data_IF_830366207947
#
_entry.id   IF_830366207947
#
_cell.length_a   1.000
_cell.length_b   1.000
_cell.length_c   1.000
_cell.angle_alpha   90.00
_cell.angle_beta   90.00
_cell.angle_gamma   90.00
#
_symmetry.space_group_name_H-M   'P 1'
#
loop_
_entity.id
_entity.type
_entity.pdbx_description
1 polymer ?
#
# COMPACT_ATOMS: atom_id res chain seq x y z
N UNK A 1 3.42 -10.38 -0.15
CA UNK A 1 4.10 -9.31 0.94
C UNK A 1 6.04 -10.04 0.82
N UNK A 2 6.37 -8.46 0.38
CA UNK A 2 8.21 -8.64 0.10
C UNK A 2 9.00 -7.41 0.00
N UNK A 3 9.80 -7.49 -0.18
CA UNK A 3 10.95 -5.85 -0.22
C UNK A 3 10.65 -5.61 -1.52
N UNK A 4 11.04 -4.02 -1.21
CA UNK A 4 11.02 -3.01 -2.85
C UNK A 4 11.87 -3.83 -3.38
N UNK A 5 13.16 -4.57 -3.24
CA UNK A 5 13.75 -4.95 -4.96
C UNK A 5 12.84 -6.34 -5.06
N UNK A 6 11.89 -7.21 -4.69
CA UNK A 6 11.40 -7.95 -5.39
C UNK A 6 9.47 -7.33 -5.81
N UNK A 7 9.21 -6.20 -5.59
CA UNK A 7 8.31 -5.94 -5.65
C UNK A 7 8.26 -4.41 -6.18
N UNK A 8 9.18 -4.11 -6.40
CA UNK A 8 9.28 -2.54 -6.80
C UNK A 8 8.56 -2.07 -8.37
N UNK A 9 8.98 -2.99 -9.47
CA UNK A 9 8.08 -3.29 -10.71
C UNK A 9 7.00 -2.96 -10.58
N UNK A 10 6.02 -3.96 -9.95
CA UNK A 10 4.97 -4.27 -9.97
C UNK A 10 4.15 -2.55 -9.32
N UNK A 11 4.71 -2.68 -8.07
CA UNK A 11 3.91 -1.84 -7.15
C UNK A 11 4.33 0.00 -7.77
N UNK A 12 5.36 0.20 -8.42
CA UNK A 12 5.20 1.66 -9.52
C UNK A 12 4.27 1.32 -9.91
N UNK A 13 4.27 0.46 -11.19
CA UNK A 13 3.27 0.48 -12.20
C UNK A 13 1.86 0.81 -11.82
N UNK A 14 1.29 0.24 -10.81
CA UNK A 14 -0.02 0.49 -9.92
C UNK A 14 0.02 2.08 -9.45
N UNK A 15 0.84 2.33 -8.55
CA UNK A 15 1.04 3.73 -8.00
C UNK A 15 0.95 5.16 -8.78
N UNK A 16 2.20 4.42 -9.64
CA UNK A 16 1.99 5.83 -10.94
C UNK A 16 0.81 5.69 -11.86
N UNK A 17 0.04 4.77 -11.97
CA UNK A 17 -1.60 4.98 -12.99
C UNK A 17 -1.81 5.72 -11.27
N UNK A 18 -2.18 5.27 -9.97
CA UNK A 18 -3.11 5.81 -9.13
C UNK A 18 -2.91 7.21 -8.43
N UNK A 19 -1.96 7.49 -8.16
CA UNK A 19 -1.18 8.64 -7.79
C UNK A 19 -0.67 9.91 -9.06
N UNK A 20 -0.32 9.19 -9.61
CA UNK A 20 0.52 10.39 -10.36
C UNK A 20 -0.65 10.18 -11.32
N UNK A 21 -1.04 9.60 -12.66
CA UNK A 21 -1.85 9.93 -13.17
C UNK A 21 -3.63 9.90 -12.98
N UNK A 22 -3.87 9.44 -12.40
CA UNK A 22 -5.25 10.01 -11.90
C UNK A 22 -5.71 10.69 -10.94
N UNK A 23 -4.56 10.61 -9.80
CA UNK A 23 -4.84 12.13 -8.35
C UNK A 23 -3.40 13.06 -8.85
N UNK A 24 -2.99 13.01 -9.89
CA UNK A 24 -2.37 14.24 -10.21
C UNK A 24 -1.16 14.37 -9.32
N UNK A 25 -0.62 13.81 -8.08
CA UNK A 25 0.75 13.87 -7.44
C UNK A 25 1.81 14.04 -8.37
N UNK A 26 2.79 14.93 -7.77
CA UNK A 26 3.88 14.57 -8.56
C UNK A 26 4.55 13.52 -8.20
N UNK A 27 5.21 13.28 -9.44
CA UNK A 27 5.99 12.06 -9.34
C UNK A 27 7.43 11.98 -8.12
N UNK A 28 8.10 13.61 -7.88
CA UNK A 28 8.99 13.96 -7.35
C UNK A 28 8.26 13.67 -5.85
N UNK A 29 7.08 13.63 -5.84
CA UNK A 29 6.45 13.66 -4.03
C UNK A 29 5.79 12.06 -3.89
N UNK A 30 5.79 10.87 -4.96
CA UNK A 30 5.12 9.84 -4.50
C UNK A 30 6.39 9.31 -4.64
N UNK A 31 7.56 9.31 -5.06
CA UNK A 31 8.65 8.40 -5.03
C UNK A 31 9.54 9.01 -3.98
N UNK A 32 9.98 7.95 -2.60
CA UNK A 32 10.93 8.48 -1.51
C UNK A 32 11.81 7.28 -1.42
N UNK A 33 12.73 7.53 -0.61
CA UNK A 33 13.46 6.85 -0.10
C UNK A 33 12.81 5.79 0.87
N UNK A 34 11.97 6.11 1.45
CA UNK A 34 11.47 5.10 2.61
C UNK A 34 11.10 3.85 2.10
N UNK A 35 10.98 3.90 0.44
CA UNK A 35 10.56 2.05 -0.14
C UNK A 35 11.16 1.18 0.24
N UNK A 36 13.22 1.82 0.17
CA UNK A 36 13.92 0.47 0.24
C UNK A 36 13.52 -0.18 1.49
N UNK A 37 13.27 0.70 2.56
CA UNK A 37 13.12 -0.20 3.85
C UNK A 37 11.89 -0.82 4.16
N UNK A 38 11.03 -0.81 3.68
CA UNK A 38 9.82 -0.76 3.49
C UNK A 38 9.09 -2.06 3.32
N UNK A 39 8.14 -3.11 3.86
CA UNK A 39 7.39 -4.03 3.36
C UNK A 39 6.79 -3.43 2.67
N UNK A 40 5.93 -4.59 1.05
CA UNK A 40 5.23 -4.36 0.31
C UNK A 40 4.27 -5.66 -0.01
N UNK A 41 2.95 -4.93 -0.39
CA UNK A 41 2.05 -5.98 -0.66
C UNK A 41 2.14 -5.37 -2.57
N UNK A 42 1.41 -6.80 -3.31
CA UNK A 42 1.18 -6.55 -4.60
C UNK A 42 0.12 -7.53 -5.04
N UNK A 43 -0.76 -7.38 -5.03
CA UNK A 43 -1.37 -7.86 -5.65
C UNK A 43 -1.68 -8.34 -7.12
N UNK A 44 -1.20 -9.33 -8.09
CA UNK A 44 -1.67 -9.64 -9.32
C UNK A 44 -3.52 -10.34 -9.53
N UNK A 45 -3.36 -10.06 -11.16
CA UNK A 45 -4.38 -10.46 -11.34
C UNK A 45 -3.95 -11.94 -12.01
N UNK A 46 -4.95 -12.98 -12.34
CA UNK A 46 -4.10 -14.18 -12.82
C UNK A 46 -3.49 -14.22 -14.26
N UNK A 47 -3.13 -12.91 -15.40
CA UNK A 47 -2.67 -13.25 -16.18
C UNK A 47 -0.61 -12.03 -15.27
N UNK A 48 -0.89 -12.59 -14.02
CA UNK A 48 0.45 -11.83 -13.12
C UNK A 48 0.41 -10.05 -12.86
N UNK A 49 -1.07 -9.33 -13.89
CA UNK A 49 -0.44 -8.03 -14.05
C UNK A 49 -0.73 -7.57 -12.44
N UNK A 50 -0.14 -6.45 -12.06
CA UNK A 50 -0.21 -5.96 -10.73
C UNK A 50 -1.44 -4.71 -10.98
N UNK A 51 -2.41 -5.34 -9.66
CA UNK A 51 -3.37 -4.77 -9.40
C UNK A 51 -3.65 -4.12 -8.63
N UNK A 52 -3.49 -4.15 -7.22
CA UNK A 52 -3.21 -3.43 -6.00
C UNK A 52 -1.70 -3.45 -5.10
N UNK A 53 -0.85 -2.43 -4.37
CA UNK A 53 -0.31 -2.28 -3.83
C UNK A 53 -1.00 -1.72 -2.76
N UNK A 54 0.34 -1.88 -1.56
CA UNK A 54 0.61 -1.05 -0.48
C UNK A 54 1.74 -0.80 0.22
N UNK A 55 2.11 -0.19 1.29
CA UNK A 55 3.78 -0.51 2.02
C UNK A 55 3.43 -0.70 3.32
N UNK A 56 4.25 -1.18 4.23
CA UNK A 56 4.52 -1.00 5.91
C UNK A 56 5.69 -0.17 5.85
N UNK A 57 5.69 0.73 6.63
CA UNK A 57 6.94 1.45 7.08
C UNK A 57 7.01 1.31 8.33
N UNK A 58 7.82 1.69 8.88
CA UNK A 58 8.36 1.65 10.62
C UNK A 58 8.72 2.94 11.17
N UNK A 59 7.34 3.23 11.98
CA UNK A 59 7.56 5.09 11.92
C UNK A 59 8.34 4.79 13.04
N UNK A 60 8.25 3.97 14.14
CA UNK A 60 9.38 4.17 15.36
C UNK A 60 9.13 2.57 16.11
N UNK A 61 10.07 2.23 16.59
CA UNK A 61 10.01 0.58 17.61
C UNK A 61 8.76 0.24 17.61
N UNK A 62 8.24 -0.96 17.36
CA UNK A 62 6.96 -1.02 17.53
C UNK A 62 5.45 -0.61 17.01
N UNK A 63 6.08 0.41 16.24
CA UNK A 63 5.06 0.94 14.97
C UNK A 63 5.19 1.05 13.96
N UNK A 64 4.03 0.51 13.42
CA UNK A 64 4.08 0.22 12.06
C UNK A 64 3.09 1.30 11.73
N UNK A 65 3.72 2.07 10.32
CA UNK A 65 2.42 2.76 9.29
C UNK A 65 2.02 2.40 7.78
N UNK A 66 1.29 2.08 7.30
CA UNK A 66 0.50 1.75 6.12
C UNK A 66 0.05 2.70 5.34
N UNK A 67 0.95 2.40 4.34
CA UNK A 67 0.54 4.30 3.44
C UNK A 67 0.53 3.41 1.84
N UNK A 68 0.59 4.37 0.97
CA UNK A 68 0.22 3.99 -0.27
C UNK A 68 -0.29 3.12 -1.00
N UNK A 69 -1.19 2.84 -0.18
CA UNK A 69 -2.47 2.11 -0.74
C UNK A 69 -3.00 2.26 -2.09
N UNK A 70 -2.76 1.36 -2.70
CA UNK A 70 -3.86 1.73 -4.10
C UNK A 70 -4.40 0.70 -5.07
N UNK A 71 -5.67 0.71 -5.52
CA UNK A 71 -5.80 -0.47 -6.07
C UNK A 71 -6.15 0.20 -7.67
N UNK A 72 -5.95 -0.11 -8.80
CA UNK A 72 -6.23 0.07 -10.43
C UNK A 72 -7.67 0.62 -10.56
N UNK A 73 -8.07 1.28 -11.17
CA UNK A 73 -9.38 2.20 -11.38
C UNK A 73 -10.51 0.72 -11.55
N UNK A 74 -10.26 0.28 -12.78
CA UNK A 74 -10.93 -0.58 -13.03
C UNK A 74 -10.92 -2.09 -11.96
N UNK A 75 -10.17 -2.21 -11.08
CA UNK A 75 -10.74 -3.35 -9.91
C UNK A 75 -11.03 -2.49 -8.71
N UNK A 76 -11.48 -1.53 -8.63
CA UNK A 76 -12.32 -0.76 -7.53
C UNK A 76 -13.36 -1.61 -7.22
N UNK A 77 -13.75 -1.68 -5.83
CA UNK A 77 -15.09 -2.42 -5.53
C UNK A 77 -15.30 -4.04 -5.86
N UNK A 78 -13.79 -4.46 -5.87
CA UNK A 78 -13.52 -6.22 -5.65
C UNK A 78 -13.31 -6.62 -4.68
N UNK A 79 -12.55 -5.57 -3.65
CA UNK A 79 -12.22 -5.84 -2.32
C UNK A 79 -10.57 -6.13 -2.47
N UNK A 80 -10.23 -5.78 -3.09
CA UNK A 80 -8.48 -5.90 -3.49
C UNK A 80 -7.87 -4.84 -2.25
N UNK A 81 -8.16 -3.67 -2.03
CA UNK A 81 -7.88 -2.54 -1.54
C UNK A 81 -7.75 -3.40 0.13
N UNK A 82 -8.78 -3.85 0.61
CA UNK A 82 -9.15 -4.67 1.77
C UNK A 82 -8.23 -5.91 1.62
N UNK A 83 -8.11 -6.75 0.87
CA UNK A 83 -6.62 -7.65 1.21
C UNK A 83 -5.42 -7.42 1.35
N UNK A 84 -4.86 -5.92 0.42
CA UNK A 84 -3.69 -5.40 0.86
C UNK A 84 -3.73 -4.96 2.02
N UNK A 85 -4.44 -4.23 2.34
CA UNK A 85 -4.71 -3.66 3.73
C UNK A 85 -4.75 -4.59 5.02
N UNK A 86 -4.86 -5.63 4.73
CA UNK A 86 -5.50 -6.85 5.97
C UNK A 86 -3.72 -7.68 5.60
N UNK A 87 -3.25 -7.92 4.30
CA UNK A 87 -2.19 -8.52 4.63
C UNK A 87 -0.56 -7.66 4.76
N UNK A 88 -0.86 -6.20 4.65
CA UNK A 88 0.23 -5.22 6.20
C UNK A 88 -0.11 -5.49 7.14
N UNK A 89 -1.54 -5.44 7.64
CA UNK A 89 -1.39 -5.43 9.10
C UNK A 89 -0.77 -6.80 9.62
N UNK A 90 -0.86 -8.07 8.82
CA UNK A 90 -0.98 -9.45 9.37
C UNK A 90 0.99 -9.42 10.00
N UNK A 91 1.73 -8.62 8.64
CA UNK A 91 2.70 -8.37 8.38
C UNK A 91 3.45 -7.89 9.77
N UNK A 92 2.42 -6.66 10.01
CA UNK A 92 3.27 -5.76 10.69
C UNK A 92 2.79 -6.69 12.47
N UNK A 93 2.05 -7.15 12.81
CA UNK A 93 1.71 -8.18 13.92
C UNK A 93 2.77 -9.21 13.84
N UNK A 94 3.36 -10.32 12.37
CA UNK A 94 4.66 -10.75 12.25
C UNK A 94 6.01 -10.19 12.90
N UNK A 95 5.78 -8.60 12.73
CA UNK A 95 7.07 -7.89 13.14
C UNK A 95 7.21 -7.71 14.61
N UNK A 96 6.38 -8.07 15.40
CA UNK A 96 6.01 -7.18 16.51
C UNK A 96 5.65 -5.82 16.55
N UNK A 97 4.80 -5.50 15.93
CA UNK A 97 4.24 -4.02 15.89
C UNK A 97 3.48 -4.18 16.42
N UNK A 98 2.86 -3.50 17.80
CA UNK A 98 1.87 -2.81 18.61
C UNK A 98 1.08 -2.34 18.30
N UNK A 99 1.36 -1.29 17.69
CA UNK A 99 0.25 -0.13 16.94
C UNK A 99 0.18 -0.05 15.21
N UNK A 100 -0.29 0.11 14.20
CA UNK A 100 -0.33 0.46 13.18
C UNK A 100 -1.27 1.69 13.27
N UNK A 101 -0.65 2.74 12.57
CA UNK A 101 -0.93 4.08 12.03
C UNK A 101 -1.41 3.77 10.51
N UNK A 102 -2.37 4.62 10.22
CA UNK A 102 -2.40 4.50 8.66
C UNK A 102 -2.20 5.86 8.04
N UNK A 103 -1.35 6.24 6.96
CA UNK A 103 -1.38 7.39 6.19
C UNK A 103 -2.52 7.46 4.84
N UNK A 104 -3.82 8.34 5.39
CA UNK A 104 -4.26 7.75 3.86
C UNK A 104 -5.10 9.19 3.36
N UNK A 105 -5.01 9.49 2.35
CA UNK A 105 -5.87 10.73 1.66
C UNK A 105 -7.23 10.78 2.34
N UNK A 106 -8.24 11.99 2.60
CA UNK A 106 -9.41 12.43 2.55
C UNK A 106 -10.16 11.51 2.16
N UNK A 107 -10.08 11.35 0.82
CA UNK A 107 -11.16 10.68 -0.17
C UNK A 107 -11.48 9.07 0.34
N UNK A 108 -10.23 8.74 0.81
CA UNK A 108 -9.75 7.12 1.35
C UNK A 108 -10.34 7.08 2.73
N UNK A 109 -10.64 7.94 3.46
CA UNK A 109 -11.11 7.80 5.07
C UNK A 109 -12.05 7.04 5.48
N UNK A 110 -12.87 6.85 4.52
CA UNK A 110 -14.28 6.30 4.52
C UNK A 110 -14.12 4.93 4.41
N UNK A 111 -13.24 4.32 3.52
CA UNK A 111 -12.90 2.84 3.45
C UNK A 111 -12.22 2.66 4.95
N UNK A 112 -11.06 3.28 5.27
CA UNK A 112 -10.28 2.88 6.80
C UNK A 112 -11.19 3.32 7.85
N UNK A 113 -11.97 3.78 7.84
CA UNK A 113 -13.14 3.79 9.47
C UNK A 113 -13.49 2.23 9.34
N UNK A 114 -14.25 2.21 7.73
CA UNK A 114 -14.98 1.01 7.77
C UNK A 114 -13.75 -0.21 8.07
N UNK A 115 -12.81 -0.56 8.08
CA UNK A 115 -11.51 -1.42 8.51
C UNK A 115 -11.24 -1.21 9.86
N UNK A 116 -11.60 -0.34 10.57
CA UNK A 116 -11.46 -0.09 12.17
C UNK A 116 -10.49 0.83 12.42
N UNK A 117 -10.09 1.83 11.61
CA UNK A 117 -9.31 2.97 11.97
C UNK A 117 -9.53 4.29 12.16
#
# INVERSE_FOLDING_TARGET
VGDWSSLAEGARAVRFEVFVQEQQIPLALEQDSADADALHVLIRNRQHLPMATGRLLQASPGVGQIGRLAVRRERRGGGLGKVALKALMAAAAQRGDREVMLHAQTSAQSFYTAQGF
#
